data_IF_804818641094
#
_entry.id   IF_804818641094
#
_cell.length_a   1.000
_cell.length_b   1.000
_cell.length_c   1.000
_cell.angle_alpha   90.00
_cell.angle_beta   90.00
_cell.angle_gamma   90.00
#
_symmetry.space_group_name_H-M   'P 1'
#
loop_
_entity.id
_entity.type
_entity.pdbx_description
1 polymer ?
#
# COMPACT_ATOMS: atom_id res chain seq x y z
N UNK A 1 15.47 80.30 -17.35
CA UNK A 1 16.52 79.35 -17.29
C UNK A 1 16.37 77.99 -16.07
N UNK A 2 17.02 79.30 -14.92
CA UNK A 2 17.02 78.01 -13.64
C UNK A 2 16.30 77.45 -13.59
N UNK A 3 14.24 77.99 -13.09
CA UNK A 3 13.52 77.05 -12.70
C UNK A 3 13.55 75.95 -13.34
N UNK A 4 13.61 75.64 -14.80
CA UNK A 4 13.43 74.52 -15.69
C UNK A 4 14.25 73.52 -15.17
N UNK A 5 15.41 74.02 -14.71
CA UNK A 5 16.77 72.82 -14.33
C UNK A 5 16.39 71.87 -13.06
N UNK A 6 16.02 72.89 -12.03
CA UNK A 6 15.57 72.28 -10.68
C UNK A 6 14.38 71.61 -11.13
N UNK A 7 13.55 71.89 -11.86
CA UNK A 7 12.16 71.36 -11.82
C UNK A 7 12.55 69.91 -12.54
N UNK A 8 13.47 69.45 -13.56
CA UNK A 8 13.83 68.22 -14.35
C UNK A 8 14.77 67.37 -13.41
N UNK A 9 15.26 68.40 -12.34
CA UNK A 9 16.08 67.78 -11.41
C UNK A 9 15.44 66.95 -10.63
N UNK A 10 14.17 67.79 -10.10
CA UNK A 10 13.44 66.68 -8.97
C UNK A 10 13.14 65.64 -9.68
N UNK A 11 11.65 65.75 -10.62
CA UNK A 11 11.63 64.84 -11.44
C UNK A 11 12.59 63.47 -11.75
N UNK A 12 13.74 63.83 -11.80
CA UNK A 12 14.87 62.54 -12.19
C UNK A 12 15.13 62.07 -11.05
N UNK A 13 15.60 62.76 -9.53
CA UNK A 13 15.30 61.94 -8.31
C UNK A 13 13.99 61.30 -8.12
N UNK A 14 12.58 61.50 -8.22
CA UNK A 14 11.70 61.45 -7.31
C UNK A 14 11.69 59.81 -8.42
N UNK A 15 11.83 60.16 -9.92
CA UNK A 15 11.41 58.52 -10.69
C UNK A 15 12.71 57.72 -10.36
N UNK A 16 14.15 58.11 -9.87
CA UNK A 16 15.11 57.14 -9.62
C UNK A 16 14.77 56.55 -8.09
N UNK A 17 14.14 57.19 -7.13
CA UNK A 17 13.90 56.72 -6.13
C UNK A 17 12.71 56.03 -6.18
N UNK A 18 11.96 55.92 -7.08
CA UNK A 18 10.92 55.33 -6.88
C UNK A 18 11.02 53.74 -7.64
N UNK A 19 11.83 53.79 -8.91
CA UNK A 19 12.18 52.66 -8.82
C UNK A 19 13.25 51.97 -7.97
N UNK A 20 13.86 52.56 -6.83
CA UNK A 20 14.76 51.83 -6.20
C UNK A 20 13.52 51.16 -5.05
N UNK A 21 13.02 51.94 -5.05
CA UNK A 21 11.71 51.66 -4.11
C UNK A 21 11.19 50.31 -4.70
N UNK A 22 10.69 50.32 -5.70
CA UNK A 22 10.44 49.03 -6.56
C UNK A 22 11.34 47.87 -6.65
N UNK A 23 12.40 47.94 -6.82
CA UNK A 23 13.59 47.03 -6.56
C UNK A 23 12.99 46.04 -5.19
N UNK A 24 13.31 47.29 -4.59
CA UNK A 24 13.29 46.98 -2.28
C UNK A 24 12.02 46.04 -2.57
N UNK A 25 10.99 46.27 -2.88
CA UNK A 25 9.84 45.30 -2.77
C UNK A 25 9.99 44.34 -3.46
N UNK A 26 10.22 43.99 -5.00
CA UNK A 26 10.46 42.54 -5.29
C UNK A 26 11.50 41.89 -4.51
N UNK A 27 12.65 42.45 -4.10
CA UNK A 27 13.10 41.42 -3.16
C UNK A 27 13.08 41.41 -2.27
N UNK A 28 12.01 41.78 -1.29
CA UNK A 28 10.99 41.49 -0.07
C UNK A 28 10.14 40.76 -0.65
N UNK A 29 9.63 40.37 -1.42
CA UNK A 29 8.62 39.75 -2.04
C UNK A 29 8.94 38.53 -2.48
N UNK A 30 10.52 38.31 -3.15
CA UNK A 30 11.16 37.02 -3.32
C UNK A 30 11.68 36.59 -2.00
N UNK A 31 12.38 37.85 -1.30
CA UNK A 31 12.40 36.61 0.02
C UNK A 31 11.47 36.24 1.09
N UNK A 32 9.92 36.80 1.27
CA UNK A 32 8.72 36.35 1.65
C UNK A 32 8.22 34.72 1.01
N UNK A 33 8.21 34.91 -0.04
CA UNK A 33 8.13 33.79 -0.82
C UNK A 33 9.09 32.56 -1.19
N UNK A 34 10.68 32.16 -0.80
CA UNK A 34 11.58 32.04 -0.29
C UNK A 34 11.14 30.89 0.78
N UNK A 35 11.29 31.73 1.87
CA UNK A 35 10.61 31.79 3.26
C UNK A 35 9.73 30.69 3.72
N UNK A 36 8.48 31.37 2.42
CA UNK A 36 6.87 30.62 3.37
C UNK A 36 7.34 29.36 2.31
N UNK A 37 8.01 29.16 1.06
CA UNK A 37 8.65 27.80 0.46
C UNK A 37 9.86 27.05 1.18
N UNK A 38 10.38 27.69 2.37
CA UNK A 38 11.24 26.77 2.97
C UNK A 38 10.35 26.05 4.01
N UNK A 39 9.29 26.97 4.95
CA UNK A 39 8.78 26.29 6.01
C UNK A 39 7.76 25.14 4.62
N UNK A 40 6.84 25.45 4.09
CA UNK A 40 6.49 24.24 3.12
C UNK A 40 7.38 22.62 3.06
N UNK A 41 8.16 23.08 2.76
CA UNK A 41 9.41 22.23 2.73
C UNK A 41 9.55 21.28 3.72
N UNK A 42 10.08 22.28 4.72
CA UNK A 42 10.84 21.75 6.22
C UNK A 42 8.97 21.03 6.86
N UNK A 43 8.12 21.16 7.14
CA UNK A 43 6.56 20.73 7.24
C UNK A 43 6.55 19.77 6.55
N UNK A 44 6.83 19.58 4.83
CA UNK A 44 6.76 18.06 4.37
C UNK A 44 7.49 17.24 5.01
N UNK A 45 8.94 17.62 4.81
CA UNK A 45 10.19 16.82 5.71
C UNK A 45 9.53 16.24 6.60
N UNK A 46 9.13 16.81 7.81
CA UNK A 46 8.78 16.42 9.65
C UNK A 46 7.60 15.24 8.85
N UNK A 47 6.56 15.70 8.36
CA UNK A 47 5.50 14.66 7.91
C UNK A 47 5.82 13.60 7.41
N UNK A 48 7.16 13.40 5.92
CA UNK A 48 7.64 12.37 5.47
C UNK A 48 8.51 11.59 6.48
N UNK A 49 9.47 12.27 7.10
CA UNK A 49 9.90 11.75 8.32
C UNK A 49 9.63 10.79 9.09
N UNK A 50 8.16 11.60 9.46
CA UNK A 50 6.75 10.49 10.41
C UNK A 50 6.39 9.51 9.49
N UNK A 51 6.18 9.36 8.80
CA UNK A 51 5.06 8.33 8.06
C UNK A 51 6.35 7.20 7.86
N UNK A 52 7.60 7.38 7.25
CA UNK A 52 8.60 6.31 6.86
C UNK A 52 8.86 5.94 8.30
N UNK A 53 9.43 6.62 9.72
CA UNK A 53 9.17 6.29 10.62
C UNK A 53 8.23 5.16 10.90
N UNK A 54 6.83 5.89 10.95
CA UNK A 54 5.99 4.87 11.50
C UNK A 54 6.25 3.63 10.71
N UNK A 55 6.24 3.62 9.32
CA UNK A 55 6.03 2.46 8.28
C UNK A 55 6.78 1.77 8.10
N UNK A 56 8.36 1.61 8.94
CA UNK A 56 9.41 1.37 9.37
C UNK A 56 9.12 0.70 10.69
N UNK A 57 8.42 1.18 11.84
CA UNK A 57 7.91 0.36 13.10
C UNK A 57 6.73 -0.48 12.66
N UNK A 58 5.82 -0.44 11.49
CA UNK A 58 4.54 -0.95 11.42
C UNK A 58 4.87 -2.67 10.68
N UNK A 59 6.00 -2.26 9.59
CA UNK A 59 6.67 -2.92 8.85
C UNK A 59 8.38 -4.21 8.95
N UNK A 60 8.23 -3.51 10.48
CA UNK A 60 9.41 -4.42 10.81
C UNK A 60 9.06 -4.95 11.32
N UNK A 61 10.39 -5.54 12.39
CA UNK A 61 10.61 -6.82 13.61
C UNK A 61 9.21 -7.14 14.11
N UNK A 62 8.05 -6.42 14.84
CA UNK A 62 6.99 -6.70 15.61
C UNK A 62 5.96 -7.09 14.71
N UNK A 63 5.85 -6.93 13.02
CA UNK A 63 4.94 -7.53 12.92
C UNK A 63 5.47 -8.74 11.64
N UNK A 64 6.68 -8.63 11.28
CA UNK A 64 7.79 -10.43 11.19
C UNK A 64 7.32 -11.24 12.27
N UNK A 65 7.36 -10.83 13.42
CA UNK A 65 7.74 -11.84 14.85
C UNK A 65 5.88 -12.40 15.08
N UNK A 66 5.21 -11.31 14.98
CA UNK A 66 3.79 -11.20 14.94
C UNK A 66 3.33 -12.19 14.10
N UNK A 67 3.08 -11.99 12.39
CA UNK A 67 2.93 -13.25 11.83
C UNK A 67 3.55 -14.43 11.60
N UNK A 68 4.50 -14.52 11.90
CA UNK A 68 5.43 -16.00 12.43
C UNK A 68 4.88 -16.63 13.42
N UNK A 69 5.25 -15.95 14.29
CA UNK A 69 4.12 -16.33 15.66
C UNK A 69 2.65 -16.77 15.26
N UNK A 70 1.80 -15.99 14.54
CA UNK A 70 0.42 -16.91 14.43
C UNK A 70 0.58 -17.67 13.47
N UNK A 71 1.90 -17.57 12.49
CA UNK A 71 1.51 -18.76 11.48
C UNK A 71 1.85 -20.01 11.96
N UNK A 72 2.71 -19.84 12.96
CA UNK A 72 3.33 -21.38 13.92
C UNK A 72 2.29 -21.79 14.70
N UNK A 73 1.51 -20.81 15.76
CA UNK A 73 0.10 -21.17 15.90
C UNK A 73 -0.84 -21.82 15.53
N UNK A 74 -1.07 -21.45 14.47
CA UNK A 74 -2.42 -22.07 13.63
C UNK A 74 -1.71 -23.45 12.74
N UNK A 75 -0.42 -23.52 12.65
CA UNK A 75 0.21 -24.27 11.90
C UNK A 75 0.04 -25.88 13.03
N UNK A 76 0.68 -25.54 14.56
CA UNK A 76 0.24 -26.23 15.33
C UNK A 76 -1.12 -26.62 15.95
N UNK A 77 -1.71 -25.70 15.96
CA UNK A 77 -3.42 -25.71 16.36
C UNK A 77 -3.78 -26.62 15.47
N UNK A 78 -3.89 -26.69 13.92
CA UNK A 78 -4.00 -27.27 13.04
C UNK A 78 -4.02 -28.12 12.24
N UNK A 79 -2.87 -29.16 13.79
CA UNK A 79 -2.08 -30.43 13.47
C UNK A 79 -1.41 -30.04 11.99
N UNK A 80 -0.61 -29.22 11.67
CA UNK A 80 0.02 -29.39 10.14
C UNK A 80 -0.88 -29.63 8.89
N UNK A 81 -2.21 -28.97 9.19
CA UNK A 81 -2.87 -28.87 8.05
C UNK A 81 -2.42 -28.88 6.86
N UNK A 82 -1.69 -27.87 6.40
CA UNK A 82 -0.82 -27.16 4.59
C UNK A 82 -0.05 -29.14 4.34
N UNK A 83 0.24 -29.86 5.35
CA UNK A 83 0.94 -31.63 4.58
C UNK A 83 0.29 -32.12 4.47
N UNK A 84 -0.78 -32.55 5.77
CA UNK A 84 -2.20 -33.68 5.70
C UNK A 84 -3.58 -33.42 4.69
N UNK A 85 -3.25 -32.28 4.31
CA UNK A 85 -4.97 -32.29 3.61
C UNK A 85 -4.15 -31.74 1.71
N UNK A 86 -2.70 -31.93 1.79
CA UNK A 86 -2.49 -31.35 0.55
C UNK A 86 -3.29 -31.92 -0.77
N UNK A 87 -3.05 -33.34 -0.73
CA UNK A 87 -3.91 -34.02 -1.86
C UNK A 87 -5.33 -33.67 -1.80
N UNK A 88 -6.27 -33.17 -0.95
CA UNK A 88 -7.32 -33.32 -0.66
C UNK A 88 -7.62 -31.78 -1.81
N UNK A 89 -6.70 -30.62 -1.04
CA UNK A 89 -6.55 -29.35 -1.46
C UNK A 89 -6.39 -29.20 -3.07
N UNK A 90 -5.41 -29.56 -3.78
CA UNK A 90 -5.06 -30.12 -4.72
C UNK A 90 -6.32 -30.68 -6.03
N UNK A 91 -7.08 -32.04 -5.18
CA UNK A 91 -7.95 -32.14 -5.95
C UNK A 91 -9.10 -31.60 -6.08
N UNK A 92 -9.30 -30.95 -5.18
CA UNK A 92 -10.58 -29.67 -5.38
C UNK A 92 -10.27 -28.31 -6.03
N UNK A 93 -8.77 -28.23 -6.43
CA UNK A 93 -8.70 -27.21 -6.90
C UNK A 93 -9.30 -27.61 -8.57
N UNK A 94 -9.34 -28.85 -9.22
CA UNK A 94 -9.68 -29.17 -10.26
C UNK A 94 -11.24 -29.50 -10.42
N UNK A 95 -11.10 -30.60 -9.29
CA UNK A 95 -13.03 -31.36 -9.76
C UNK A 95 -13.99 -30.20 -8.55
N UNK A 96 -14.65 -29.90 -9.61
CA UNK A 96 -16.13 -28.90 -8.55
C UNK A 96 -16.59 -29.70 -7.78
N UNK A 97 -17.21 -29.16 -6.65
CA UNK A 97 -18.51 -30.12 -5.92
C UNK A 97 -19.37 -29.46 -6.20
N UNK A 98 -20.54 -30.44 -6.69
CA UNK A 98 -21.68 -29.94 -6.91
C UNK A 98 -22.53 -30.11 -5.88
N UNK A 99 -23.21 -29.01 -5.88
CA UNK A 99 -24.09 -28.59 -4.53
C UNK A 99 -23.72 -28.09 -2.85
N UNK A 100 -22.44 -27.22 -3.34
CA UNK A 100 -22.27 -25.93 -2.38
C UNK A 100 -22.96 -24.62 -2.86
N UNK A 101 -23.76 -24.06 -1.51
CA UNK A 101 -24.36 -23.33 -1.24
C UNK A 101 -23.90 -21.27 -1.86
N UNK A 102 -22.71 -21.37 -2.65
CA UNK A 102 -21.62 -20.68 -2.89
C UNK A 102 -22.31 -20.12 -4.80
N UNK A 103 -21.95 -18.90 -4.59
CA UNK A 103 -22.28 -18.45 -5.89
C UNK A 103 -21.22 -18.48 -6.93
N UNK A 104 -20.04 -18.80 -7.02
CA UNK A 104 -19.13 -19.51 -7.65
C UNK A 104 -18.25 -20.73 -7.41
N UNK A 105 -18.00 -21.13 -8.52
CA UNK A 105 -16.98 -22.76 -8.58
C UNK A 105 -15.98 -22.62 -7.20
N UNK A 106 -15.30 -23.87 -7.09
CA UNK A 106 -14.06 -23.95 -6.25
C UNK A 106 -13.15 -23.18 -7.29
N UNK A 107 -13.05 -23.72 -8.29
CA UNK A 107 -12.21 -23.12 -9.00
C UNK A 107 -12.06 -21.71 -9.99
N UNK A 108 -13.77 -21.25 -9.83
CA UNK A 108 -13.54 -19.79 -9.85
C UNK A 108 -13.15 -18.81 -8.56
N UNK A 109 -13.59 -19.62 -7.44
CA UNK A 109 -12.84 -19.03 -6.35
C UNK A 109 -11.66 -18.54 -6.30
N UNK A 110 -10.65 -19.86 -6.73
CA UNK A 110 -9.70 -19.91 -7.12
C UNK A 110 -8.79 -18.80 -7.68
N UNK A 111 -9.17 -18.89 -9.17
CA UNK A 111 -8.71 -17.86 -9.96
C UNK A 111 -9.16 -16.17 -10.02
N UNK A 112 -10.12 -16.34 -9.06
CA UNK A 112 -10.50 -14.54 -8.55
C UNK A 112 -9.83 -14.64 -7.20
N UNK A 113 -9.22 -15.11 -6.26
CA UNK A 113 -8.60 -14.87 -5.27
C UNK A 113 -6.86 -14.91 -6.07
N UNK A 114 -6.28 -16.21 -7.07
CA UNK A 114 -5.10 -15.51 -7.67
C UNK A 114 -4.84 -14.34 -8.56
N UNK A 115 -5.55 -14.29 -8.92
CA UNK A 115 -5.83 -12.81 -10.25
C UNK A 115 -5.90 -11.64 -8.69
N UNK A 116 -6.05 -11.87 -7.73
CA UNK A 116 -6.34 -10.21 -6.84
C UNK A 116 -4.63 -10.25 -5.87
N UNK A 117 -4.37 -11.57 -5.96
CA UNK A 117 -2.90 -11.45 -5.86
C UNK A 117 -1.68 -11.39 -5.71
N UNK A 118 -1.72 -11.70 -7.28
CA UNK A 118 -0.73 -12.32 -8.00
C UNK A 118 -0.39 -10.67 -9.12
N UNK A 119 0.51 -9.67 -8.86
CA UNK A 119 0.98 -8.88 -9.37
C UNK A 119 2.62 -8.45 -9.47
N UNK A 120 3.01 -7.31 -9.48
CA UNK A 120 4.10 -7.37 -9.61
C UNK A 120 5.25 -7.10 -8.86
N UNK A 121 4.59 -6.74 -7.12
CA UNK A 121 5.49 -7.48 -5.95
C UNK A 121 5.96 -9.22 -6.00
N UNK A 122 4.95 -9.75 -6.81
CA UNK A 122 5.61 -11.24 -6.56
C UNK A 122 6.43 -11.36 -7.70
N UNK A 123 6.85 -10.34 -8.58
CA UNK A 123 7.88 -10.89 -9.32
C UNK A 123 9.03 -9.79 -9.28
N UNK A 124 8.31 -8.45 -9.63
CA UNK A 124 9.36 -7.08 -8.63
C UNK A 124 10.07 -7.24 -7.78
N UNK A 125 9.39 -7.27 -6.56
CA UNK A 125 9.96 -7.69 -5.20
C UNK A 125 10.61 -9.27 -5.12
N UNK A 126 10.56 -9.78 -5.39
CA UNK A 126 10.75 -11.13 -5.27
C UNK A 126 12.44 -10.86 -6.00
N UNK A 127 12.48 -10.27 -6.91
CA UNK A 127 13.81 -9.77 -7.39
C UNK A 127 14.94 -8.74 -6.47
N UNK A 128 14.14 -8.09 -6.20
CA UNK A 128 14.31 -6.95 -5.55
C UNK A 128 15.05 -7.52 -4.26
N UNK A 129 14.33 -8.63 -3.48
CA UNK A 129 14.63 -9.12 -1.90
C UNK A 129 15.76 -10.02 -2.59
N UNK A 130 16.30 -10.63 -3.58
CA UNK A 130 17.01 -11.36 -3.68
C UNK A 130 18.27 -11.14 -3.98
N UNK A 131 17.98 -9.61 -4.84
CA UNK A 131 19.41 -8.54 -5.39
C UNK A 131 19.42 -7.88 -3.63
N UNK A 132 18.93 -8.30 -2.95
CA UNK A 132 19.55 -7.21 -1.77
C UNK A 132 19.43 -8.01 -0.31
N UNK A 133 19.09 -9.77 0.06
CA UNK A 133 18.87 -10.53 1.06
C UNK A 133 20.03 -11.50 -0.03
N UNK A 134 20.83 -12.04 -0.99
CA UNK A 134 21.25 -12.70 -1.85
C UNK A 134 20.30 -14.20 -1.78
N UNK A 135 20.30 -15.44 -1.96
CA UNK A 135 20.03 -16.41 -1.94
C UNK A 135 19.04 -16.82 -0.75
N UNK A 136 19.47 -16.61 0.38
CA UNK A 136 18.79 -16.65 1.63
C UNK A 136 17.01 -16.05 1.77
N UNK A 137 17.62 -14.55 1.26
CA UNK A 137 15.71 -14.20 1.21
C UNK A 137 15.00 -15.36 0.67
N UNK A 138 15.20 -15.91 -0.75
CA UNK A 138 14.02 -16.64 -1.13
C UNK A 138 13.86 -17.49 -0.37
N UNK A 139 14.85 -18.50 0.65
CA UNK A 139 14.85 -19.84 1.53
C UNK A 139 13.75 -18.82 2.95
N UNK A 140 14.28 -18.18 3.22
CA UNK A 140 13.10 -17.39 4.39
C UNK A 140 11.88 -16.86 3.31
N UNK A 141 11.67 -16.64 2.40
CA UNK A 141 10.60 -16.46 1.92
C UNK A 141 9.68 -17.79 2.10
N UNK A 142 10.28 -18.55 1.45
CA UNK A 142 9.36 -19.81 1.50
C UNK A 142 9.34 -20.67 2.95
N UNK A 143 9.70 -20.92 3.73
CA UNK A 143 9.40 -20.61 5.30
C UNK A 143 8.12 -19.75 5.50
N UNK A 144 8.15 -18.67 5.60
CA UNK A 144 7.28 -17.44 5.50
C UNK A 144 6.24 -17.44 5.01
N UNK A 145 6.20 -18.40 3.67
CA UNK A 145 4.68 -18.66 2.88
C UNK A 145 4.40 -19.97 3.35
N UNK A 146 5.16 -20.93 4.19
CA UNK A 146 4.41 -22.09 4.48
C UNK A 146 3.87 -22.18 5.71
N UNK A 147 3.98 -21.04 6.51
CA UNK A 147 3.09 -20.87 7.90
C UNK A 147 1.83 -20.03 7.28
N UNK A 148 2.01 -18.93 6.23
CA UNK A 148 0.88 -18.30 5.68
C UNK A 148 0.45 -19.00 5.39
N UNK A 149 0.35 -20.42 4.55
CA UNK A 149 -0.94 -20.98 4.73
C UNK A 149 -1.78 -21.23 5.64
N UNK A 150 -1.11 -21.20 6.36
CA UNK A 150 -1.83 -21.55 7.82
C UNK A 150 -2.57 -20.62 8.42
N UNK A 151 -2.47 -19.38 8.01
CA UNK A 151 -3.12 -18.39 8.57
C UNK A 151 -4.72 -17.82 7.60
N UNK A 152 -3.55 -17.73 6.38
CA UNK A 152 -5.19 -18.13 5.03
C UNK A 152 -6.29 -19.03 5.26
N UNK A 153 -5.78 -20.07 5.10
CA UNK A 153 -6.84 -21.30 5.51
C UNK A 153 -7.92 -21.01 6.95
N UNK A 154 -7.13 -20.26 8.02
CA UNK A 154 -8.03 -19.82 9.50
C UNK A 154 -8.77 -18.79 8.58
N UNK A 155 -8.09 -17.73 7.65
CA UNK A 155 -9.21 -16.46 7.32
C UNK A 155 -10.14 -17.07 6.85
N UNK A 156 -10.04 -17.87 5.60
CA UNK A 156 -11.16 -18.47 5.05
C UNK A 156 -12.00 -19.40 5.49
N UNK A 157 -12.12 -19.79 6.52
CA UNK A 157 -12.69 -20.77 7.64
C UNK A 157 -13.62 -19.52 8.54
N UNK A 158 -12.90 -18.79 8.48
CA UNK A 158 -13.64 -17.19 9.37
C UNK A 158 -14.52 -16.88 8.48
N UNK A 159 -13.94 -16.35 7.56
CA UNK A 159 -15.15 -16.01 6.21
C UNK A 159 -16.21 -16.79 6.03
N UNK A 160 -16.28 -18.28 6.04
CA UNK A 160 -17.24 -18.64 5.44
C UNK A 160 -18.10 -18.93 7.14
N UNK A 161 -17.57 -19.69 8.28
CA UNK A 161 -18.20 -19.83 9.32
C UNK A 161 -19.04 -18.35 9.76
N UNK A 162 -18.55 -17.36 9.77
CA UNK A 162 -19.43 -16.06 9.95
C UNK A 162 -20.07 -14.86 9.10
N UNK A 163 -20.24 -15.91 8.00
CA UNK A 163 -20.95 -15.37 6.41
C UNK A 163 -22.32 -15.03 6.83
N UNK A 164 -22.84 -13.99 6.65
CA UNK A 164 -24.21 -13.62 6.50
C UNK A 164 -24.97 -13.62 5.46
N UNK A 165 -26.43 -14.10 4.93
CA UNK A 165 -26.93 -14.18 3.91
C UNK A 165 -28.21 -12.96 3.97
N UNK A 166 -27.81 -12.23 2.72
CA UNK A 166 -28.75 -11.30 2.54
C UNK A 166 -29.99 -11.37 2.58
N UNK A 167 -31.35 -10.22 2.23
CA UNK A 167 -32.23 -10.47 2.15
C UNK A 167 -32.72 -11.09 0.43
N UNK A 168 -31.45 -10.75 -0.24
CA UNK A 168 -31.55 -10.62 -1.64
C UNK A 168 -30.69 -11.91 -2.41
N UNK A 169 -30.48 -12.90 -1.32
CA UNK A 169 -29.69 -14.11 -1.25
C UNK A 169 -28.30 -14.04 -1.38
N UNK A 170 -27.69 -12.92 -1.38
CA UNK A 170 -26.20 -12.62 -1.70
C UNK A 170 -25.52 -13.14 -0.17
N UNK A 171 -24.48 -13.74 -0.63
CA UNK A 171 -23.59 -13.99 0.62
C UNK A 171 -22.28 -12.93 1.05
N UNK A 172 -22.68 -12.59 2.10
CA UNK A 172 -21.69 -11.11 2.83
C UNK A 172 -20.98 -12.17 3.41
N UNK A 173 -19.45 -12.47 3.50
CA UNK A 173 -18.50 -12.72 4.36
C UNK A 173 -17.14 -11.69 4.13
N UNK A 174 -16.11 -12.21 5.15
CA UNK A 174 -14.76 -11.41 5.00
C UNK A 174 -14.86 -11.08 6.63
N UNK A 175 -13.66 -9.74 6.81
CA UNK A 175 -12.99 -9.33 7.93
C UNK A 175 -14.42 -8.67 8.92
N UNK A 176 -14.65 -7.99 8.38
CA UNK A 176 -15.93 -7.08 9.22
C UNK A 176 -16.77 -8.14 9.87
N UNK A 177 -17.15 -9.03 9.08
CA UNK A 177 -18.43 -10.09 9.56
C UNK A 177 -17.92 -10.88 10.42
N UNK A 178 -16.92 -11.53 10.23
CA UNK A 178 -16.24 -12.59 11.34
C UNK A 178 -15.61 -11.45 12.47
N UNK A 179 -14.89 -10.69 12.59
CA UNK A 179 -14.87 -9.51 13.88
C UNK A 179 -16.11 -9.39 14.05
N UNK A 180 -17.35 -9.03 13.98
CA UNK A 180 -18.52 -8.74 14.23
C UNK A 180 -19.18 -9.43 15.31
N UNK A 181 -19.08 -10.53 14.23
CA UNK A 181 -20.36 -12.08 14.58
C UNK A 181 -19.51 -13.15 15.44
N UNK A 182 -17.76 -13.04 15.72
CA UNK A 182 -17.23 -13.69 16.08
C UNK A 182 -16.02 -13.23 17.04
N UNK A 183 -16.26 -11.93 17.42
CA UNK A 183 -15.53 -11.70 18.40
C UNK A 183 -16.78 -11.37 19.76
N UNK A 184 -17.85 -10.92 18.88
CA UNK A 184 -18.92 -10.17 19.90
C UNK A 184 -18.93 -8.42 19.66
N UNK A 185 -20.06 -8.23 19.62
CA UNK A 185 -20.64 -6.29 19.22
C UNK A 185 -19.63 -5.46 20.12
N UNK A 186 -18.84 -6.16 21.27
CA UNK A 186 -18.14 -5.00 21.65
C UNK A 186 -16.80 -4.81 20.86
N UNK A 187 -16.82 -5.48 20.09
CA UNK A 187 -15.79 -5.25 18.93
C UNK A 187 -16.37 -4.81 17.68
N UNK A 188 -17.02 -3.97 17.32
CA UNK A 188 -17.63 -3.09 16.40
C UNK A 188 -17.07 -2.30 15.96
N UNK A 189 -16.80 -2.03 16.36
CA UNK A 189 -15.77 -0.36 15.94
C UNK A 189 -14.47 -0.77 15.62
N UNK A 190 -13.88 -1.78 16.02
CA UNK A 190 -12.62 -2.61 15.00
C UNK A 190 -13.23 -2.80 13.30
N UNK A 191 -14.44 -3.73 13.42
CA UNK A 191 -14.78 -3.62 12.37
C UNK A 191 -15.40 -2.45 11.37
N UNK A 192 -15.99 -1.60 12.16
CA UNK A 192 -15.98 0.12 11.02
C UNK A 192 -14.47 0.49 11.09
N UNK A 193 -13.80 0.42 11.62
CA UNK A 193 -12.67 0.86 10.96
C UNK A 193 -12.08 0.12 10.02
N UNK A 194 -11.64 -1.38 9.68
CA UNK A 194 -11.49 -2.22 9.13
C UNK A 194 -12.01 -1.83 7.40
N UNK A 195 -13.21 -2.11 7.84
CA UNK A 195 -14.08 -1.35 6.64
C UNK A 195 -13.98 -0.11 5.99
N UNK A 196 -13.64 1.03 6.85
CA UNK A 196 -13.15 2.27 6.30
C UNK A 196 -12.01 1.98 6.18
N UNK A 197 -10.63 1.58 6.55
CA UNK A 197 -9.45 1.10 5.59
C UNK A 197 -9.62 0.40 4.19
N UNK A 198 -10.74 -0.30 4.43
CA UNK A 198 -10.93 -1.49 3.19
C UNK A 198 -11.47 -0.68 2.03
N UNK A 199 -12.28 0.19 2.02
CA UNK A 199 -13.36 1.14 1.44
C UNK A 199 -11.97 2.19 0.71
N UNK A 200 -11.16 3.04 1.74
CA UNK A 200 -9.54 3.66 0.95
C UNK A 200 -9.76 3.27 0.11
N UNK A 201 -8.68 1.61 0.75
CA UNK A 201 -7.77 0.99 -0.25
C UNK A 201 -8.28 0.49 -1.37
N UNK A 202 -9.93 0.60 -1.54
CA UNK A 202 -10.58 -0.10 -2.49
C UNK A 202 -10.78 1.24 -3.70
N UNK A 203 -10.89 2.50 -3.24
CA UNK A 203 -10.67 3.96 -3.73
C UNK A 203 -9.17 4.67 -4.32
N UNK A 204 -8.99 3.99 -3.56
CA UNK A 204 -7.09 4.37 -4.39
C UNK A 204 -6.47 3.66 -5.16
N UNK A 205 -6.95 2.52 -5.43
CA UNK A 205 -6.75 1.51 -6.37
C UNK A 205 -5.87 0.34 -5.87
N UNK A 206 -5.52 -0.12 -4.65
CA UNK A 206 -5.23 -1.61 -4.28
C UNK A 206 -3.56 -1.29 -4.84
N UNK A 207 -2.95 -0.88 -4.80
CA UNK A 207 -1.64 -0.61 -5.19
C UNK A 207 -1.68 -0.32 -7.32
N UNK A 208 -2.28 0.09 -7.68
CA UNK A 208 -2.27 -0.15 -9.05
C UNK A 208 -1.41 0.66 -9.94
N UNK A 209 -0.86 1.89 -9.08
CA UNK A 209 0.03 3.08 -9.72
C UNK A 209 1.59 2.22 -9.60
N UNK A 210 1.51 1.74 -7.99
CA UNK A 210 2.87 0.93 -8.47
C UNK A 210 2.75 -0.38 -9.30
N UNK A 211 1.86 -1.24 -9.59
CA UNK A 211 1.88 -1.91 -10.52
C UNK A 211 1.80 -1.36 -12.07
N UNK A 212 1.46 -0.43 -12.21
CA UNK A 212 1.55 0.34 -13.38
C UNK A 212 3.03 0.83 -13.78
N UNK A 213 3.93 1.30 -13.15
CA UNK A 213 4.88 2.20 -12.99
C UNK A 213 6.11 0.69 -13.52
N UNK A 214 6.09 -0.50 -12.54
CA UNK A 214 6.68 -1.40 -12.58
C UNK A 214 6.76 -1.79 -14.06
N UNK A 215 5.68 -2.40 -14.42
CA UNK A 215 5.62 -2.22 -16.24
C UNK A 215 5.91 -1.40 -16.94
N UNK A 216 6.26 -0.36 -17.00
CA UNK A 216 6.53 0.61 -17.62
C UNK A 216 8.36 0.73 -17.31
N UNK A 217 8.79 0.22 -16.22
CA UNK A 217 9.87 0.51 -16.02
C UNK A 217 10.77 -1.13 -16.79
N UNK A 218 10.46 -1.78 -16.76
CA UNK A 218 10.80 -3.20 -17.39
C UNK A 218 11.22 -3.23 -18.37
N UNK A 219 10.09 -2.50 -19.59
CA UNK A 219 11.28 -2.21 -21.53
C UNK A 219 11.86 -1.01 -21.27
N UNK A 220 12.02 0.02 -20.56
CA UNK A 220 12.90 1.11 -20.28
C UNK A 220 14.56 0.44 -19.88
N UNK A 221 14.67 -0.75 -18.87
CA UNK A 221 15.60 -1.36 -18.44
C UNK A 221 16.30 -2.13 -19.50
N UNK A 222 15.42 -3.12 -20.10
CA UNK A 222 15.42 -3.87 -20.83
C UNK A 222 16.52 -3.55 -22.37
N UNK A 223 15.62 -2.24 -22.72
CA UNK A 223 16.17 -1.42 -23.80
C UNK A 223 18.05 -0.30 -23.54
N UNK A 224 17.91 -0.43 -21.78
CA UNK A 224 19.22 0.12 -21.69
C UNK A 224 20.60 -0.82 -22.04
N UNK A 225 20.27 -2.25 -21.66
CA UNK A 225 20.87 -3.51 -21.29
C UNK A 225 21.40 -3.58 -23.08
N UNK A 226 20.63 -2.93 -24.31
CA UNK A 226 21.07 -3.43 -25.08
C UNK A 226 21.27 -2.67 -25.78
N UNK A 227 22.13 -1.65 -25.46
CA UNK A 227 22.68 0.23 -25.71
C UNK A 227 24.28 -0.33 -25.22
N UNK A 228 24.03 -0.89 -24.08
CA UNK A 228 25.86 -1.31 -23.19
C UNK A 228 26.40 -2.21 -23.87
N UNK A 229 26.13 -3.16 -24.85
CA UNK A 229 26.84 -4.18 -25.56
C UNK A 229 27.18 -3.73 -26.69
#
# INVERSE_FOLDING_TARGET
MYKQVFRNSGESLQKNLWKSAEGVRSICNAVNLSGKRMEERVMFTQINNFITWFDGVVWGLPLIILILFTGILLTTRLGLLQVRHLGKALKFMVKNEEGGDGEVTSFGALCTALSATIGTGNIVGVATAIAAGGPGALFWMIVAAFFGMATKYAEGLLAIKYRTIDKEGHVLGGPFYYIENGMGKQWRWLAKIFAFFGAGVGLFGIGTFTQVNGHLQLPISLTRIKHTQ
#
